data_IF_250469934597
#
_entry.id   IF_250469934597
#
_cell.length_a   1.000
_cell.length_b   1.000
_cell.length_c   1.000
_cell.angle_alpha   90.00
_cell.angle_beta   90.00
_cell.angle_gamma   90.00
#
_symmetry.space_group_name_H-M   'P 1'
#
loop_
_entity.id
_entity.type
_entity.pdbx_description
1 polymer ?
#
# COMPACT_ATOMS: atom_id res chain seq x y z
N UNK A 1 7.27 16.35 -17.47
CA UNK A 1 7.92 14.80 -17.56
C UNK A 1 7.89 14.10 -15.92
N UNK A 2 7.37 13.07 -15.81
CA UNK A 2 7.78 12.32 -14.83
C UNK A 2 6.94 12.15 -13.43
N UNK A 3 5.94 11.87 -12.92
CA UNK A 3 5.65 10.99 -11.81
C UNK A 3 5.26 9.92 -11.98
N UNK A 4 5.47 8.81 -13.03
CA UNK A 4 4.62 7.71 -13.09
C UNK A 4 4.44 6.49 -12.53
N UNK A 5 4.80 6.88 -10.84
CA UNK A 5 4.66 5.96 -9.97
C UNK A 5 2.90 6.37 -9.47
N UNK A 6 2.39 7.24 -9.75
CA UNK A 6 0.89 7.35 -8.55
C UNK A 6 -0.29 7.86 -10.31
N UNK A 7 -0.18 7.20 -11.67
CA UNK A 7 -1.12 7.21 -12.45
C UNK A 7 -3.02 7.09 -12.47
N UNK A 8 -2.81 6.08 -11.24
CA UNK A 8 -4.04 5.37 -10.64
C UNK A 8 -4.48 6.05 -9.57
N UNK A 9 -3.87 6.65 -8.70
CA UNK A 9 -4.48 6.93 -7.06
C UNK A 9 -5.28 8.33 -7.45
N UNK A 10 -4.57 9.74 -7.50
CA UNK A 10 -5.14 10.77 -7.98
C UNK A 10 -6.86 11.01 -8.47
N UNK A 11 -7.40 10.24 -9.44
CA UNK A 11 -8.62 10.69 -9.61
C UNK A 11 -9.65 10.39 -8.57
N UNK A 12 -9.29 9.24 -7.73
CA UNK A 12 -10.18 9.01 -6.51
C UNK A 12 -10.02 9.98 -5.60
N UNK A 13 -8.98 10.51 -4.99
CA UNK A 13 -8.50 11.37 -4.16
C UNK A 13 -9.49 12.66 -4.79
N UNK A 14 -9.53 13.48 -5.91
CA UNK A 14 -10.59 14.12 -6.11
C UNK A 14 -11.45 14.33 -6.36
N UNK A 15 -12.59 13.06 -6.78
CA UNK A 15 -13.35 12.68 -7.21
C UNK A 15 -14.82 12.32 -5.84
N UNK A 16 -13.80 11.91 -4.39
CA UNK A 16 -13.78 11.80 -3.02
C UNK A 16 -14.42 9.87 -3.24
N UNK A 17 -14.33 8.92 -4.13
CA UNK A 17 -14.84 7.93 -3.98
C UNK A 17 -13.88 7.00 -3.51
N UNK A 18 -14.56 5.74 -2.43
CA UNK A 18 -13.55 4.70 -1.51
C UNK A 18 -13.08 3.93 -2.74
N UNK A 19 -11.82 3.80 -1.89
CA UNK A 19 -10.37 2.77 -2.84
C UNK A 19 -9.67 2.17 -1.65
N UNK A 20 -9.72 1.04 -2.50
CA UNK A 20 -8.52 0.01 -1.71
C UNK A 20 -7.52 -0.41 -2.45
N UNK A 21 -6.64 -0.81 -1.64
CA UNK A 21 -4.81 -1.49 -2.47
C UNK A 21 -5.10 -3.26 -2.20
N UNK A 22 -5.11 -3.68 -2.30
CA UNK A 22 -5.14 -5.40 -1.93
C UNK A 22 -3.75 -5.78 -2.78
N UNK A 23 -3.24 -6.71 -1.91
CA UNK A 23 -2.19 -7.74 -2.48
C UNK A 23 -2.52 -8.61 -3.36
N UNK A 24 -1.80 -8.60 -4.85
CA UNK A 24 -2.70 -9.62 -5.86
C UNK A 24 -1.25 -10.61 -6.31
N UNK A 25 -0.26 -10.87 -5.06
CA UNK A 25 0.41 -11.56 -5.66
C UNK A 25 1.95 -11.16 -6.21
N UNK A 26 2.77 -12.13 -6.25
CA UNK A 26 4.10 -11.25 -7.04
C UNK A 26 5.03 -11.20 -8.08
N UNK A 27 5.13 -10.51 -8.83
CA UNK A 27 6.01 -10.47 -10.00
C UNK A 27 6.53 -11.50 -10.92
N UNK A 28 6.81 -11.71 -12.17
CA UNK A 28 8.17 -12.74 -11.86
C UNK A 28 9.35 -12.67 -11.30
N UNK A 29 10.26 -10.84 -11.25
CA UNK A 29 11.03 -10.54 -10.79
C UNK A 29 10.89 -10.97 -9.33
N UNK A 30 9.60 -10.96 -8.69
CA UNK A 30 9.40 -10.97 -7.06
C UNK A 30 9.03 -9.83 -6.61
N UNK A 31 8.61 -9.24 -7.24
CA UNK A 31 7.94 -8.20 -6.55
C UNK A 31 7.10 -7.49 -6.24
N UNK A 32 6.35 -7.04 -5.13
CA UNK A 32 4.73 -6.99 -4.77
C UNK A 32 3.88 -6.21 -5.64
N UNK A 33 2.58 -7.11 -6.33
CA UNK A 33 1.78 -6.58 -7.32
C UNK A 33 0.66 -6.14 -6.35
N UNK A 34 -0.31 -5.20 -6.56
CA UNK A 34 -1.22 -4.43 -6.47
C UNK A 34 -2.54 -4.49 -6.74
N UNK A 35 -3.76 -4.77 -6.36
CA UNK A 35 -5.03 -4.53 -6.83
C UNK A 35 -5.36 -3.42 -6.78
N UNK A 36 -6.03 -2.31 -7.10
CA UNK A 36 -6.49 -1.00 -6.61
C UNK A 36 -8.34 -1.36 -6.96
N UNK A 37 -9.12 -1.55 -6.02
CA UNK A 37 -10.84 -1.78 -6.00
C UNK A 37 -11.25 -0.42 -6.08
N UNK A 38 -12.34 0.42 -6.53
CA UNK A 38 -13.00 1.32 -6.03
C UNK A 38 -14.55 0.94 -5.91
N UNK A 39 -15.13 1.62 -5.27
CA UNK A 39 -16.46 1.45 -5.37
C UNK A 39 -16.98 2.58 -5.32
N UNK A 40 -18.31 3.18 -5.19
CA UNK A 40 -18.94 4.12 -5.78
C UNK A 40 -19.15 4.92 -4.40
N UNK A 41 -19.49 6.30 -4.68
CA UNK A 41 -19.39 7.02 -3.44
C UNK A 41 -20.05 6.98 -2.56
N UNK A 42 -19.68 6.86 -1.20
CA UNK A 42 -20.22 6.44 0.04
C UNK A 42 -20.68 4.99 0.23
N UNK A 43 -20.10 4.13 -0.68
CA UNK A 43 -20.44 2.34 -0.78
C UNK A 43 -19.19 2.01 0.32
N UNK A 44 -19.06 2.36 1.27
CA UNK A 44 -16.90 2.05 1.74
C UNK A 44 -17.37 0.67 2.56
N UNK A 45 -18.82 -0.22 3.07
CA UNK A 45 -19.35 -1.23 3.73
C UNK A 45 -19.47 -2.04 2.26
N UNK A 46 -19.42 -2.22 0.90
CA UNK A 46 -19.36 -2.26 -0.17
C UNK A 46 -17.85 -3.11 -0.84
N UNK A 47 -17.09 -2.07 -0.47
CA UNK A 47 -15.80 -1.87 -0.45
C UNK A 47 -15.43 -2.89 0.37
N UNK A 48 -15.09 -3.08 1.79
CA UNK A 48 -14.53 -3.64 2.63
C UNK A 48 -15.13 -4.88 2.43
N UNK A 49 -16.35 -5.35 2.17
CA UNK A 49 -17.06 -6.51 1.74
C UNK A 49 -16.45 -7.07 0.76
N UNK A 50 -16.13 -6.80 -0.31
CA UNK A 50 -15.64 -7.21 -1.85
C UNK A 50 -13.79 -7.30 -1.21
N UNK A 51 -13.58 -6.16 -0.25
CA UNK A 51 -12.05 -6.76 -0.20
C UNK A 51 -11.51 -7.77 0.39
N UNK A 52 -12.73 -7.87 1.54
CA UNK A 52 -12.79 -9.33 2.49
C UNK A 52 -13.12 -10.64 1.59
N UNK A 53 -13.93 -10.60 0.55
CA UNK A 53 -14.50 -11.63 0.10
C UNK A 53 -12.80 -11.67 -0.93
N UNK A 54 -12.53 -10.89 -1.26
CA UNK A 54 -11.15 -11.25 -2.10
C UNK A 54 -10.17 -11.72 -1.68
N UNK A 55 -9.61 -11.37 -0.50
CA UNK A 55 -8.77 -12.03 0.53
C UNK A 55 -8.76 -13.53 1.05
N UNK A 56 -10.05 -13.66 1.61
CA UNK A 56 -10.57 -15.04 2.00
C UNK A 56 -10.15 -16.06 0.31
N UNK A 57 -10.24 -15.45 -0.50
CA UNK A 57 -10.50 -16.59 -1.92
C UNK A 57 -9.30 -16.61 -2.46
N UNK A 58 -8.26 -15.28 -2.48
CA UNK A 58 -6.88 -15.42 -3.00
C UNK A 58 -5.45 -16.10 -2.04
N UNK A 59 -5.70 -15.89 -0.44
CA UNK A 59 -4.53 -16.48 0.57
C UNK A 59 -3.20 -16.11 -0.38
N UNK A 60 -3.03 -14.85 -0.70
CA UNK A 60 -1.91 -14.74 -1.48
C UNK A 60 -0.77 -14.46 -0.42
N UNK A 61 0.33 -14.17 -0.78
CA UNK A 61 1.75 -13.71 -0.26
C UNK A 61 1.19 -12.18 0.57
N UNK A 62 0.35 -12.31 1.50
CA UNK A 62 0.06 -10.69 2.22
C UNK A 62 1.56 -10.09 2.49
N UNK A 63 1.99 -9.02 2.31
CA UNK A 63 3.39 -8.71 2.60
C UNK A 63 3.58 -9.10 4.24
N UNK A 64 4.65 -10.25 4.16
CA UNK A 64 5.07 -10.68 5.55
C UNK A 64 5.23 -9.54 6.07
N UNK A 65 4.35 -10.34 7.42
CA UNK A 65 4.16 -8.92 8.48
C UNK A 65 5.89 -8.62 8.96
N UNK A 66 6.31 -7.18 8.37
CA UNK A 66 7.80 -7.29 8.93
C UNK A 66 8.56 -7.68 9.99
N UNK A 67 8.91 -8.48 10.29
CA UNK A 67 9.35 -9.43 11.27
C UNK A 67 9.56 -8.46 12.32
N UNK A 68 8.55 -8.77 13.78
CA UNK A 68 8.95 -8.17 14.84
C UNK A 68 10.57 -8.76 14.65
N UNK A 69 11.70 -7.68 15.30
CA UNK A 69 12.73 -8.26 15.05
C UNK A 69 13.11 -9.19 16.69
N UNK A 70 13.16 -10.32 16.42
CA UNK A 70 13.75 -11.14 17.59
C UNK A 70 15.54 -10.22 17.60
N UNK A 71 15.57 -9.73 18.65
CA UNK A 71 17.04 -8.93 19.06
C UNK A 71 17.99 -9.50 18.83
N UNK A 72 19.23 -8.49 17.97
CA UNK A 72 20.00 -8.91 18.36
C UNK A 72 21.02 -7.42 17.92
N UNK A 73 21.70 -6.57 18.85
CA UNK A 73 22.38 -5.36 18.66
C UNK A 73 23.31 -5.62 17.54
N UNK A 74 23.32 -4.18 17.13
CA UNK A 74 24.07 -3.97 15.69
C UNK A 74 23.75 -2.41 15.62
N UNK A 75 24.80 -1.52 15.22
CA UNK A 75 24.97 0.23 15.34
C UNK A 75 24.08 0.95 14.77
N UNK A 76 23.46 1.58 15.11
CA UNK A 76 22.92 2.98 15.05
C UNK A 76 23.45 3.93 13.86
N UNK A 77 23.27 3.54 12.69
CA UNK A 77 23.54 4.79 11.64
C UNK A 77 22.73 5.69 11.84
N UNK A 78 23.29 6.42 12.33
CA UNK A 78 22.29 8.12 12.85
C UNK A 78 23.02 8.99 11.86
N UNK A 79 23.13 8.85 10.37
CA UNK A 79 23.18 10.11 9.65
C UNK A 79 22.55 10.61 10.03
N UNK A 80 22.29 12.19 10.85
CA UNK A 80 21.82 12.84 11.21
C UNK A 80 21.86 14.23 9.41
N UNK A 81 20.64 14.48 8.85
CA UNK A 81 20.61 15.45 8.00
C UNK A 81 20.78 16.73 8.50
N UNK A 82 21.95 17.28 8.26
CA UNK A 82 21.66 19.02 8.94
C UNK A 82 20.65 19.74 8.45
N UNK A 83 19.75 20.32 9.07
CA UNK A 83 18.55 21.96 8.65
C UNK A 83 17.83 21.34 7.29
N UNK A 84 16.39 21.78 7.54
CA UNK A 84 15.38 22.49 7.13
C UNK A 84 14.37 23.07 7.68
N UNK A 85 14.36 23.45 8.65
CA UNK A 85 13.25 24.86 9.43
C UNK A 85 13.53 25.76 8.82
N UNK A 86 12.75 26.61 8.10
CA UNK A 86 12.72 27.59 7.28
C UNK A 86 11.61 28.26 6.63
N UNK A 87 10.08 28.81 6.87
CA UNK A 87 9.18 29.51 6.53
C UNK A 87 8.12 28.11 5.99
#
# INVERSE_FOLDING_TARGET
MKHGYLPFTPPFNVTGHPAASLPAGLAADGLPVGLQVVAPRHADALLLAVSAAYERRTRGPGPRRLGRRAGNGGPALNHRSPGKNLL
#
